data_IF_329545132596
#
_entry.id   IF_329545132596
#
_cell.length_a   1.000
_cell.length_b   1.000
_cell.length_c   1.000
_cell.angle_alpha   90.00
_cell.angle_beta   90.00
_cell.angle_gamma   90.00
#
_symmetry.space_group_name_H-M   'P 1'
#
loop_
_entity.id
_entity.type
_entity.pdbx_description
1 polymer ?
#
# COMPACT_ATOMS: atom_id res chain seq x y z
N UNK A 1 -49.21 35.88 62.06
CA UNK A 1 -47.63 35.54 61.77
C UNK A 1 -48.05 34.72 60.78
N UNK A 2 -47.24 35.49 59.60
CA UNK A 2 -47.27 34.73 58.36
C UNK A 2 -45.81 34.37 58.04
N UNK A 3 -45.35 33.31 58.14
CA UNK A 3 -43.93 32.67 57.70
C UNK A 3 -43.97 32.01 56.14
N UNK A 4 -43.04 32.83 55.33
CA UNK A 4 -43.01 32.65 53.92
C UNK A 4 -42.00 31.55 53.48
N UNK A 5 -42.46 30.72 52.78
CA UNK A 5 -41.38 29.10 52.35
C UNK A 5 -41.00 29.63 50.70
N UNK A 6 -40.06 30.07 50.49
CA UNK A 6 -39.66 29.84 49.02
C UNK A 6 -38.82 28.83 48.97
N UNK A 7 -39.43 28.00 48.01
CA UNK A 7 -39.38 26.56 47.31
C UNK A 7 -38.56 27.36 45.79
N UNK A 8 -37.15 27.63 45.45
CA UNK A 8 -36.47 27.50 44.07
C UNK A 8 -36.24 25.98 44.16
N UNK A 9 -37.06 26.14 42.30
CA UNK A 9 -36.70 24.70 41.82
C UNK A 9 -35.49 25.11 41.01
N UNK A 10 -34.18 24.65 41.23
CA UNK A 10 -33.38 24.24 40.12
C UNK A 10 -33.52 23.64 38.89
N UNK A 11 -33.33 24.19 37.42
CA UNK A 11 -33.91 23.61 36.58
C UNK A 11 -31.98 23.13 36.16
N UNK A 12 -31.50 21.95 36.47
CA UNK A 12 -30.36 22.10 35.68
C UNK A 12 -30.03 21.37 34.56
N UNK A 13 -29.73 22.76 33.58
CA UNK A 13 -29.27 22.33 32.10
C UNK A 13 -28.17 21.58 31.54
N UNK A 14 -28.53 20.19 31.52
CA UNK A 14 -27.83 19.24 30.70
C UNK A 14 -27.19 19.81 29.47
N UNK A 15 -26.54 20.68 29.18
CA UNK A 15 -25.61 20.81 27.90
C UNK A 15 -25.23 19.69 27.77
N UNK A 16 -25.65 19.06 26.43
CA UNK A 16 -24.91 17.87 26.00
C UNK A 16 -24.23 18.12 24.82
N UNK A 17 -22.83 18.24 25.28
CA UNK A 17 -22.10 18.74 24.31
C UNK A 17 -21.61 17.48 23.23
N UNK A 18 -22.19 17.25 22.01
CA UNK A 18 -22.11 16.08 21.36
C UNK A 18 -20.51 16.68 20.93
N UNK A 19 -19.73 15.76 21.43
CA UNK A 19 -18.28 15.29 20.85
C UNK A 19 -18.73 14.95 19.49
N UNK A 20 -18.62 16.25 17.82
CA UNK A 20 -18.06 15.64 16.78
C UNK A 20 -17.05 15.29 16.75
N UNK A 21 -16.86 13.74 16.71
CA UNK A 21 -15.46 13.40 16.23
C UNK A 21 -15.21 13.73 14.68
N UNK A 22 -14.44 14.82 14.57
CA UNK A 22 -14.08 14.93 12.93
C UNK A 22 -13.84 14.00 12.61
N UNK A 23 -14.45 13.03 11.86
CA UNK A 23 -14.88 12.09 10.51
C UNK A 23 -13.86 13.31 9.47
N UNK A 24 -12.28 12.92 8.94
CA UNK A 24 -11.97 13.99 7.85
C UNK A 24 -12.61 13.09 6.74
N UNK A 25 -13.51 13.56 6.12
CA UNK A 25 -14.36 13.49 4.84
C UNK A 25 -13.22 12.89 3.93
N UNK A 26 -13.39 11.66 3.77
CA UNK A 26 -12.23 10.81 2.93
C UNK A 26 -13.13 10.83 1.17
N UNK A 27 -11.58 11.63 0.48
CA UNK A 27 -11.85 12.01 -0.88
C UNK A 27 -12.14 10.32 -1.59
N UNK A 28 -13.10 9.88 -2.17
CA UNK A 28 -12.87 8.70 -3.01
C UNK A 28 -13.22 8.61 -4.37
N UNK A 29 -12.56 7.72 -5.41
CA UNK A 29 -12.33 7.24 -6.31
C UNK A 29 -13.11 5.80 -6.18
N UNK A 30 -13.26 5.90 -8.32
CA UNK A 30 -13.53 4.76 -8.07
C UNK A 30 -12.80 4.01 -8.29
N UNK A 31 -12.46 2.53 -7.76
CA UNK A 31 -11.70 1.48 -6.93
C UNK A 31 -10.57 0.62 -8.26
N UNK A 32 -10.12 0.48 -8.26
CA UNK A 32 -9.41 -0.60 -9.97
C UNK A 32 -9.43 -2.16 -9.18
N UNK A 33 -10.20 -2.60 -10.20
CA UNK A 33 -10.04 -4.23 -10.22
C UNK A 33 -9.45 -4.75 -11.08
N UNK A 34 -9.41 -5.93 -10.86
CA UNK A 34 -8.71 -7.01 -11.84
C UNK A 34 -9.41 -7.82 -12.39
N UNK A 35 -9.62 -7.56 -13.76
CA UNK A 35 -10.41 -8.93 -14.29
C UNK A 35 -9.26 -9.53 -15.55
N UNK A 36 -9.33 -11.33 -15.37
CA UNK A 36 -8.58 -11.89 -16.13
C UNK A 36 -6.94 -10.68 -15.95
N UNK A 37 -6.37 -10.31 -17.21
CA UNK A 37 -5.10 -10.12 -17.31
C UNK A 37 -5.09 -8.09 -17.22
N UNK A 38 -6.18 -7.82 -17.39
CA UNK A 38 -6.06 -6.09 -17.70
C UNK A 38 -7.00 -5.16 -15.96
N UNK A 39 -6.50 -4.43 -15.91
CA UNK A 39 -7.12 -3.43 -15.29
C UNK A 39 -8.50 -2.55 -15.43
N UNK A 40 -9.52 -2.39 -14.93
CA UNK A 40 -10.64 -1.57 -15.10
C UNK A 40 -11.23 -0.34 -13.82
N UNK A 41 -11.57 0.16 -13.95
CA UNK A 41 -12.84 0.87 -13.05
C UNK A 41 -13.61 0.03 -12.65
N UNK A 42 -14.12 -0.02 -11.23
CA UNK A 42 -14.96 -0.64 -10.56
C UNK A 42 -16.56 -0.76 -11.17
N UNK A 43 -17.00 0.66 -11.32
CA UNK A 43 -18.17 1.22 -11.48
C UNK A 43 -18.61 1.08 -13.04
N UNK A 44 -17.76 1.91 -14.08
CA UNK A 44 -17.83 2.36 -15.28
C UNK A 44 -17.18 1.32 -15.92
N UNK A 45 -16.29 0.01 -15.73
CA UNK A 45 -16.41 -1.22 -16.59
C UNK A 45 -14.56 -0.85 -17.66
N UNK A 46 -14.40 0.53 -17.61
CA UNK A 46 -13.15 1.32 -18.88
C UNK A 46 -12.28 0.37 -18.32
N UNK A 47 -11.43 0.16 -19.20
CA UNK A 47 -9.99 -0.28 -19.24
C UNK A 47 -9.13 0.80 -18.08
N UNK A 48 -8.29 0.40 -17.23
CA UNK A 48 -6.99 1.26 -16.69
C UNK A 48 -5.99 1.08 -16.88
N UNK A 49 -5.28 2.19 -17.86
CA UNK A 49 -3.86 2.05 -17.82
C UNK A 49 -3.37 2.99 -17.05
N UNK A 50 -1.89 2.11 -16.27
CA UNK A 50 -1.38 3.05 -15.15
C UNK A 50 -0.14 3.73 -15.92
N UNK A 51 0.11 4.95 -16.18
CA UNK A 51 0.57 6.13 -16.29
C UNK A 51 1.08 6.69 -14.71
N UNK A 52 2.92 6.26 -14.67
CA UNK A 52 3.09 6.27 -13.10
C UNK A 52 4.52 6.78 -12.86
N UNK A 53 5.12 7.09 -12.16
CA UNK A 53 6.16 7.68 -11.46
C UNK A 53 6.68 7.09 -10.52
N UNK A 54 7.57 6.45 -9.99
CA UNK A 54 8.15 6.11 -8.67
C UNK A 54 7.97 7.72 -7.63
N UNK A 55 7.48 7.48 -6.64
CA UNK A 55 7.92 8.50 -5.74
C UNK A 55 8.31 7.80 -4.49
N UNK A 56 9.17 8.11 -3.94
CA UNK A 56 10.07 7.51 -2.77
C UNK A 56 11.12 8.52 -2.44
N UNK A 57 11.26 9.15 -1.25
CA UNK A 57 12.93 10.00 -1.06
C UNK A 57 13.49 9.35 -0.44
N UNK A 58 15.08 9.27 -1.01
CA UNK A 58 16.37 8.84 -0.65
C UNK A 58 16.55 7.14 -0.42
N UNK A 59 15.53 7.25 -1.67
CA UNK A 59 15.69 5.47 -2.35
C UNK A 59 17.03 5.06 -2.70
N UNK A 60 17.72 4.49 -2.18
CA UNK A 60 19.44 3.94 -2.41
C UNK A 60 18.19 2.46 -3.09
N UNK A 61 19.13 1.76 -4.33
CA UNK A 61 17.99 1.08 -5.02
C UNK A 61 18.98 -0.56 -4.63
N UNK A 62 18.54 -1.48 -4.93
CA UNK A 62 18.97 -2.96 -4.70
C UNK A 62 18.24 -3.72 -3.95
N UNK A 63 17.04 -3.92 -4.74
CA UNK A 63 15.49 -4.47 -4.33
C UNK A 63 15.74 -5.06 -2.65
N UNK A 64 15.39 -6.49 -2.53
CA UNK A 64 15.59 -6.94 -1.28
C UNK A 64 16.74 -7.04 -0.55
N UNK A 65 18.12 -6.47 -0.69
CA UNK A 65 19.40 -6.03 -0.18
C UNK A 65 19.39 -4.87 -0.32
N UNK A 66 18.71 -3.91 -1.00
CA UNK A 66 19.09 -2.78 -0.80
C UNK A 66 18.92 -1.95 0.38
N UNK A 67 19.75 -1.00 1.17
CA UNK A 67 20.24 -0.65 2.31
C UNK A 67 18.90 0.48 2.41
N UNK A 68 18.25 1.12 1.39
CA UNK A 68 17.20 2.06 1.62
C UNK A 68 17.46 3.52 2.30
N UNK A 69 19.02 3.32 2.59
CA UNK A 69 19.35 4.66 3.53
C UNK A 69 20.16 4.15 4.91
N UNK A 70 20.84 4.56 5.11
CA UNK A 70 21.87 3.82 6.45
C UNK A 70 21.64 4.54 7.84
N UNK A 71 22.00 3.19 8.81
CA UNK A 71 21.55 3.90 9.98
C UNK A 71 20.49 3.85 11.03
N UNK A 72 20.17 2.59 11.20
CA UNK A 72 19.16 2.48 12.59
C UNK A 72 17.68 2.67 12.58
N UNK A 73 17.53 3.55 11.39
CA UNK A 73 15.94 3.53 11.24
C UNK A 73 15.56 4.60 9.77
N UNK A 74 15.44 4.34 8.84
CA UNK A 74 15.99 5.74 7.54
C UNK A 74 15.49 5.19 6.79
N UNK A 75 13.73 4.98 6.23
CA UNK A 75 12.69 5.70 5.11
C UNK A 75 12.34 6.41 5.00
N UNK A 76 11.89 7.12 3.91
CA UNK A 76 11.13 8.17 4.35
C UNK A 76 9.91 8.05 4.01
N UNK A 77 8.51 7.66 4.49
CA UNK A 77 7.55 7.59 4.04
C UNK A 77 6.69 8.73 3.25
N UNK A 78 7.08 8.99 2.17
CA UNK A 78 6.68 10.10 1.44
C UNK A 78 4.79 10.52 1.58
N UNK A 79 4.01 9.37 2.29
CA UNK A 79 2.42 9.68 1.93
C UNK A 79 2.04 10.15 3.59
N UNK A 80 3.47 10.14 4.66
CA UNK A 80 3.14 10.72 5.43
C UNK A 80 2.97 12.02 6.03
N UNK A 81 3.95 12.72 4.98
CA UNK A 81 4.74 14.34 5.02
C UNK A 81 3.15 15.00 3.69
N UNK A 82 2.25 15.28 4.64
CA UNK A 82 1.64 16.22 4.04
C UNK A 82 1.87 17.54 2.96
N UNK A 83 2.74 18.38 3.49
CA UNK A 83 3.53 19.05 2.62
C UNK A 83 4.55 18.45 1.37
N UNK A 84 4.78 17.66 1.74
CA UNK A 84 5.87 16.78 0.58
C UNK A 84 4.67 16.17 -0.22
N UNK A 85 4.00 15.73 -0.10
CA UNK A 85 2.70 15.60 -0.84
C UNK A 85 1.77 16.47 -1.58
N UNK A 86 2.04 17.35 -1.22
CA UNK A 86 0.75 18.86 -1.04
C UNK A 86 1.74 19.69 -2.29
N UNK A 87 3.11 19.90 -2.31
CA UNK A 87 4.03 20.47 -2.87
C UNK A 87 3.84 19.68 -4.34
N UNK A 88 4.71 18.56 -4.18
CA UNK A 88 4.74 17.54 -5.23
C UNK A 88 3.23 17.01 -6.41
N UNK A 89 2.20 16.59 -6.01
CA UNK A 89 0.95 16.28 -6.55
C UNK A 89 0.74 16.98 -8.47
N UNK A 90 0.84 18.67 -7.75
CA UNK A 90 0.61 19.42 -9.09
C UNK A 90 1.26 19.21 -10.29
N UNK A 91 2.92 18.93 -9.85
CA UNK A 91 4.33 18.70 -10.94
C UNK A 91 3.62 16.90 -11.23
N UNK A 92 2.97 16.05 -10.62
CA UNK A 92 2.25 15.08 -10.86
C UNK A 92 1.03 14.89 -12.00
N UNK A 93 0.07 16.03 -11.60
CA UNK A 93 -0.72 16.13 -12.27
C UNK A 93 -0.59 17.04 -13.56
N UNK A 94 0.46 17.57 -14.02
CA UNK A 94 1.12 17.62 -14.84
C UNK A 94 1.78 17.12 -16.06
N UNK A 95 2.28 16.21 -15.32
CA UNK A 95 3.26 14.87 -16.17
C UNK A 95 1.95 13.60 -16.54
N UNK A 96 0.46 14.16 -16.57
CA UNK A 96 -0.24 13.55 -16.39
C UNK A 96 -0.33 11.95 -15.89
N UNK A 97 0.14 11.67 -14.36
CA UNK A 97 0.20 10.48 -13.74
C UNK A 97 -0.88 10.09 -13.00
N UNK A 98 -1.26 9.15 -13.19
CA UNK A 98 -2.37 8.37 -12.85
C UNK A 98 -2.08 6.89 -11.68
N UNK A 99 -0.79 6.92 -11.58
CA UNK A 99 -0.25 5.87 -10.57
C UNK A 99 0.90 6.44 -10.25
N UNK A 100 0.99 6.29 -8.29
CA UNK A 100 2.76 6.11 -8.17
C UNK A 100 2.87 4.78 -7.23
N UNK A 101 4.55 4.76 -7.44
CA UNK A 101 4.77 3.58 -6.98
C UNK A 101 5.17 4.17 -5.59
N UNK A 102 5.32 3.46 -4.14
CA UNK A 102 5.89 3.95 -3.18
C UNK A 102 6.35 2.42 -1.93
N UNK A 103 7.60 2.60 -1.87
CA UNK A 103 8.48 1.26 -2.14
C UNK A 103 8.68 1.01 -0.14
N UNK A 104 8.21 1.73 0.48
CA UNK A 104 8.41 2.11 1.99
C UNK A 104 7.49 2.78 2.42
N UNK A 105 6.36 2.18 3.18
CA UNK A 105 5.39 3.29 4.33
C UNK A 105 5.34 2.85 5.88
N UNK A 106 5.38 3.76 6.70
CA UNK A 106 4.99 3.69 8.25
C UNK A 106 3.89 3.39 8.30
N UNK A 107 3.68 2.14 8.73
CA UNK A 107 1.99 2.00 8.83
C UNK A 107 1.61 2.35 10.30
N UNK A 108 2.10 3.22 10.65
CA UNK A 108 1.43 4.10 12.02
C UNK A 108 1.57 5.45 11.94
N UNK A 109 2.17 6.07 10.77
CA UNK A 109 1.70 7.16 10.48
C UNK A 109 0.16 7.55 9.94
N UNK A 110 0.14 8.56 9.90
CA UNK A 110 -1.68 8.78 8.96
C UNK A 110 -1.33 9.51 7.72
N UNK A 111 -1.50 8.97 7.25
CA UNK A 111 -1.57 8.88 5.04
C UNK A 111 -3.00 9.57 4.70
N UNK A 112 -4.34 10.17 5.75
CA UNK A 112 -5.63 10.86 5.31
C UNK A 112 -5.04 11.84 4.45
N UNK A 113 -4.22 12.84 4.57
CA UNK A 113 -3.95 13.81 3.97
C UNK A 113 -3.42 13.94 2.81
N UNK A 114 -2.37 12.58 2.41
CA UNK A 114 -1.39 12.86 1.13
C UNK A 114 -2.64 11.78 0.24
N UNK A 115 -3.07 10.85 0.82
CA UNK A 115 -3.95 9.82 -0.09
C UNK A 115 -5.11 10.79 -0.10
N UNK A 116 -5.79 11.49 0.56
CA UNK A 116 -7.28 12.17 0.16
C UNK A 116 -6.78 13.15 -1.17
N UNK A 117 -5.81 13.89 -1.36
CA UNK A 117 -4.87 14.94 -2.05
C UNK A 117 -4.74 14.31 -3.50
N UNK A 118 -4.23 12.89 -3.31
CA UNK A 118 -4.15 11.98 -4.20
C UNK A 118 -4.82 11.57 -4.77
N UNK A 119 -6.30 11.32 -4.14
CA UNK A 119 -7.46 10.76 -4.84
C UNK A 119 -8.52 11.67 -5.58
N UNK A 120 -8.03 13.44 -4.68
CA UNK A 120 -8.72 14.28 -5.21
C UNK A 120 -7.87 14.86 -7.09
N UNK A 121 -6.68 14.45 -7.15
CA UNK A 121 -6.13 14.59 -8.08
C UNK A 121 -6.30 13.05 -9.08
N UNK A 122 -7.09 12.30 -8.99
CA UNK A 122 -6.69 10.81 -9.96
C UNK A 122 -5.55 9.90 -9.70
N UNK A 123 -4.84 9.85 -8.51
CA UNK A 123 -3.66 9.36 -8.43
C UNK A 123 -3.59 8.38 -7.70
N UNK A 124 -3.82 7.12 -8.35
CA UNK A 124 -3.81 5.56 -7.28
C UNK A 124 -2.30 5.40 -6.98
N UNK A 125 -2.30 3.86 -5.89
CA UNK A 125 -0.79 4.08 -5.25
C UNK A 125 -1.01 2.98 -5.46
N UNK A 126 0.33 2.27 -5.79
CA UNK A 126 1.16 0.94 -5.59
C UNK A 126 1.94 1.10 -4.65
N UNK A 127 2.28 0.42 -3.58
CA UNK A 127 2.49 0.12 -2.42
C UNK A 127 3.63 -1.21 -2.16
N UNK A 128 4.53 -1.22 -2.05
CA UNK A 128 5.44 -2.39 -1.66
C UNK A 128 5.14 -2.66 0.18
N UNK A 129 5.30 -3.84 -0.04
CA UNK A 129 4.36 -4.25 1.88
C UNK A 129 6.07 -3.91 2.45
N UNK A 130 6.92 -4.49 2.38
CA UNK A 130 8.11 -4.77 2.62
C UNK A 130 9.10 -3.07 3.30
N UNK A 131 9.65 -3.27 3.80
CA UNK A 131 10.54 -1.99 3.83
C UNK A 131 12.22 -2.54 3.87
N UNK A 132 13.25 -1.45 3.66
CA UNK A 132 14.43 -2.53 3.56
C UNK A 132 15.19 -3.35 4.86
N UNK A 133 14.76 -2.50 6.06
CA UNK A 133 14.96 -3.96 7.53
C UNK A 133 14.54 -5.41 7.45
N UNK A 134 12.87 -5.20 6.67
CA UNK A 134 11.91 -6.02 6.99
C UNK A 134 11.36 -6.55 5.33
N UNK A 135 12.34 -7.31 5.12
CA UNK A 135 11.86 -7.79 3.69
C UNK A 135 12.47 -9.17 3.34
N UNK A 136 12.13 -10.01 2.45
CA UNK A 136 12.59 -11.53 2.53
C UNK A 136 13.59 -10.99 2.25
N UNK A 137 15.05 -11.92 2.89
CA UNK A 137 16.43 -11.91 2.24
C UNK A 137 16.60 -12.90 1.28
N UNK A 138 16.91 -12.20 -0.17
CA UNK A 138 17.46 -13.32 -1.24
C UNK A 138 18.29 -14.23 -1.11
N UNK A 139 19.35 -13.70 -0.19
CA UNK A 139 20.78 -14.71 0.12
C UNK A 139 20.40 -15.96 1.40
N UNK A 140 19.32 -15.68 2.25
CA UNK A 140 18.72 -16.19 3.35
C UNK A 140 17.24 -16.60 3.47
N UNK A 141 16.67 -16.88 2.70
CA UNK A 141 14.95 -16.13 2.43
C UNK A 141 14.28 -17.21 3.35
N UNK A 142 13.69 -16.33 4.05
CA UNK A 142 12.69 -16.69 4.99
C UNK A 142 10.77 -16.06 4.67
N UNK A 143 10.18 -16.60 5.64
CA UNK A 143 8.91 -15.93 5.41
C UNK A 143 8.28 -16.40 6.65
N UNK A 144 8.40 -15.62 7.62
CA UNK A 144 8.19 -15.34 9.34
C UNK A 144 7.24 -14.40 9.70
N UNK A 145 6.98 -14.98 10.96
CA UNK A 145 5.98 -13.83 11.81
C UNK A 145 6.24 -12.29 11.47
N UNK A 146 7.57 -11.96 11.51
CA UNK A 146 7.69 -10.29 11.68
C UNK A 146 7.74 -9.91 10.76
N UNK A 147 8.27 -10.85 9.10
CA UNK A 147 7.86 -10.12 8.02
C UNK A 147 6.00 -10.17 7.51
N UNK A 148 5.39 -11.06 8.14
CA UNK A 148 4.05 -11.31 7.99
C UNK A 148 3.40 -9.55 8.54
N UNK A 149 4.03 -9.85 10.02
CA UNK A 149 3.50 -8.87 10.75
C UNK A 149 3.57 -7.32 9.99
N UNK A 150 4.62 -7.31 9.61
CA UNK A 150 5.19 -6.09 8.61
C UNK A 150 4.09 -5.78 7.71
N UNK A 151 4.14 -6.96 6.60
CA UNK A 151 3.19 -6.21 5.45
C UNK A 151 1.81 -6.71 6.14
N UNK A 152 1.11 -6.93 6.72
CA UNK A 152 -0.19 -6.80 7.10
C UNK A 152 -0.82 -5.76 7.83
N UNK A 153 0.11 -4.85 8.51
CA UNK A 153 0.48 -3.65 9.25
C UNK A 153 0.32 -2.53 7.69
N UNK A 154 0.85 -2.78 7.12
CA UNK A 154 1.03 -1.75 5.55
C UNK A 154 -0.41 -1.92 4.87
N UNK A 155 -0.68 -3.14 4.83
CA UNK A 155 -2.40 -3.68 4.16
C UNK A 155 -3.48 -2.95 5.08
N UNK A 156 -3.59 -2.81 6.44
CA UNK A 156 -4.11 -2.62 7.16
C UNK A 156 -4.38 -1.13 7.42
N UNK A 157 -2.76 -0.29 7.01
CA UNK A 157 -3.01 1.03 6.77
C UNK A 157 -3.57 1.81 5.89
N UNK A 158 -3.39 0.95 4.58
CA UNK A 158 -3.43 1.32 3.22
C UNK A 158 -4.96 0.85 2.70
N UNK A 159 -5.37 -0.23 3.49
CA UNK A 159 -6.68 -0.72 2.29
C UNK A 159 -8.09 0.03 3.00
N UNK A 160 -7.88 0.92 3.49
CA UNK A 160 -9.29 2.09 3.73
C UNK A 160 -9.40 2.78 2.24
N UNK A 161 -8.40 3.23 1.58
CA UNK A 161 -8.18 4.23 0.48
C UNK A 161 -8.49 3.81 -0.70
N UNK A 162 -9.09 4.14 -1.16
CA UNK A 162 -10.31 3.70 -2.79
C UNK A 162 -9.17 3.73 -3.57
N UNK A 163 -8.54 5.00 -3.34
CA UNK A 163 -6.95 5.15 -4.70
C UNK A 163 -5.74 3.96 -4.15
N UNK A 164 -5.98 3.01 -3.14
CA UNK A 164 -4.99 1.85 -3.21
C UNK A 164 -4.94 0.76 -4.42
N UNK A 165 -4.42 0.97 -5.17
CA UNK A 165 -4.39 -0.28 -6.27
C UNK A 165 -4.11 -1.64 -5.94
N UNK A 166 -3.09 -1.78 -5.39
CA UNK A 166 -2.52 -2.75 -5.35
C UNK A 166 -1.02 -2.92 -4.25
N UNK A 167 -1.10 -3.89 -3.82
CA UNK A 167 0.21 -4.12 -3.18
C UNK A 167 1.66 -5.09 -3.95
N UNK A 168 2.33 -5.02 -3.43
CA UNK A 168 3.67 -5.60 -4.02
C UNK A 168 4.29 -6.47 -3.14
N UNK A 169 4.30 -7.82 -3.16
CA UNK A 169 4.77 -9.09 -1.76
C UNK A 169 6.40 -9.38 -1.84
N UNK A 170 7.54 -8.68 -3.07
CA UNK A 170 8.17 -8.52 -3.10
C UNK A 170 8.80 -7.59 -4.58
N UNK A 171 10.29 -7.29 -4.48
CA UNK A 171 10.70 -6.44 -5.27
C UNK A 171 12.16 -7.04 -5.63
N UNK A 172 12.42 -7.74 -6.88
CA UNK A 172 13.96 -8.46 -7.13
C UNK A 172 14.58 -8.88 -5.89
N UNK A 173 13.49 -10.03 -5.25
CA UNK A 173 13.94 -10.73 -4.46
C UNK A 173 15.18 -11.71 -5.01
N UNK A 174 14.60 -12.52 -5.77
CA UNK A 174 14.89 -13.55 -6.60
C UNK A 174 15.31 -12.52 -7.94
N UNK A 175 16.82 -12.33 -8.16
CA UNK A 175 16.86 -11.78 -9.10
C UNK A 175 18.72 -12.09 -10.22
N UNK A 176 18.64 -13.25 -10.03
CA UNK A 176 20.14 -14.10 -10.44
C UNK A 176 19.59 -15.73 -10.37
N UNK A 177 20.46 -16.58 -11.92
CA UNK A 177 20.13 -17.83 -11.11
C UNK A 177 20.36 -18.72 -10.14
N UNK A 178 21.17 -18.33 -8.67
CA UNK A 178 21.54 -18.81 -8.37
C UNK A 178 20.40 -18.49 -6.68
N UNK A 179 19.37 -17.63 -6.95
CA UNK A 179 18.62 -17.22 -5.35
C UNK A 179 17.32 -17.25 -6.01
N UNK A 180 16.76 -18.29 -7.13
CA UNK A 180 15.72 -18.30 -7.66
C UNK A 180 14.77 -19.17 -6.44
N UNK A 181 14.95 -19.92 -4.91
CA UNK A 181 14.55 -20.54 -4.63
C UNK A 181 13.64 -19.36 -3.28
N UNK A 182 14.38 -18.23 -3.55
CA UNK A 182 13.53 -17.13 -2.56
C UNK A 182 12.13 -16.84 -3.49
N UNK A 183 11.84 -17.18 -4.46
CA UNK A 183 10.42 -17.23 -4.84
C UNK A 183 9.58 -17.64 -4.29
N UNK A 184 9.88 -18.66 -3.79
CA UNK A 184 8.79 -19.56 -2.70
C UNK A 184 8.45 -18.71 -1.92
N UNK A 185 9.09 -17.84 -1.19
CA UNK A 185 8.89 -17.35 0.27
C UNK A 185 7.71 -16.49 -0.05
N UNK A 186 8.45 -15.66 -1.34
CA UNK A 186 7.64 -14.62 -1.52
C UNK A 186 5.93 -15.25 -2.53
N UNK A 187 6.02 -16.33 -2.85
CA UNK A 187 4.48 -16.95 -3.23
C UNK A 187 3.94 -17.36 -1.99
N UNK A 188 4.64 -17.21 -0.79
CA UNK A 188 3.83 -17.45 0.24
C UNK A 188 3.63 -16.47 1.06
N UNK A 189 4.17 -15.20 1.16
CA UNK A 189 4.22 -13.86 1.12
C UNK A 189 2.56 -13.51 0.51
N UNK A 190 2.49 -13.90 -0.47
CA UNK A 190 1.33 -13.19 -1.65
C UNK A 190 -0.09 -14.00 -1.25
N UNK A 191 0.31 -15.40 -1.02
CA UNK A 191 -0.82 -15.88 -0.39
C UNK A 191 -1.59 -15.86 0.94
N UNK A 192 -0.26 -15.35 2.09
CA UNK A 192 -0.86 -15.38 2.90
C UNK A 192 -1.34 -13.52 3.24
N UNK A 193 -1.12 -12.83 2.71
CA UNK A 193 -1.37 -11.32 2.33
C UNK A 193 -2.76 -11.15 1.99
N UNK A 194 -3.26 -12.01 0.46
CA UNK A 194 -4.37 -12.13 0.05
C UNK A 194 -5.19 -12.59 0.95
N UNK A 195 -5.04 -13.53 2.06
CA UNK A 195 -6.03 -14.67 2.46
C UNK A 195 -6.00 -13.52 3.93
N UNK A 196 -4.99 -12.40 4.27
CA UNK A 196 -5.47 -11.32 5.39
C UNK A 196 -7.02 -10.31 4.88
N UNK A 197 -6.30 -10.29 3.59
CA UNK A 197 -7.07 -8.55 3.45
C UNK A 197 -8.52 -9.21 3.00
N UNK A 198 -8.85 -11.23 2.61
CA UNK A 198 -9.86 -11.52 2.72
C UNK A 198 -10.55 -11.71 4.08
N UNK A 199 -9.76 -11.99 5.27
CA UNK A 199 -9.95 -12.64 6.30
C UNK A 199 -10.42 -10.86 7.08
N UNK A 200 -10.15 -10.37 6.80
CA UNK A 200 -10.42 -8.60 7.20
C UNK A 200 -11.60 -7.94 6.77
N UNK A 201 -12.32 -8.94 5.53
CA UNK A 201 -13.09 -8.07 4.74
C UNK A 201 -12.63 -6.84 4.15
N UNK A 202 -11.24 -6.58 4.14
CA UNK A 202 -10.96 -5.64 2.82
C UNK A 202 -12.12 -5.86 1.55
N UNK A 203 -11.74 -4.34 1.08
CA UNK A 203 -12.33 -4.54 -0.61
C UNK A 203 -10.89 -5.42 -1.33
N UNK A 204 -11.20 -6.02 -2.43
CA UNK A 204 -10.64 -6.63 -3.01
C UNK A 204 -9.27 -5.75 -3.41
N UNK A 205 -8.23 -6.18 -3.08
CA UNK A 205 -6.90 -5.27 -3.53
C UNK A 205 -5.72 -6.42 -3.63
N UNK A 206 -5.08 -6.28 -4.87
CA UNK A 206 -4.38 -7.24 -5.52
C UNK A 206 -3.07 -7.21 -4.88
N UNK A 207 -2.33 -8.03 -5.12
CA UNK A 207 -1.16 -8.64 -4.47
C UNK A 207 -0.13 -9.02 -5.07
N UNK A 208 0.41 -8.16 -6.39
CA UNK A 208 1.84 -8.51 -7.07
C UNK A 208 3.30 -9.00 -6.71
N UNK A 209 3.80 -8.98 -7.77
CA UNK A 209 5.26 -8.73 -7.53
C UNK A 209 6.06 -7.81 -8.49
N UNK A 210 7.50 -7.77 -8.30
CA UNK A 210 7.68 -6.47 -9.02
C UNK A 210 9.52 -7.24 -9.44
N UNK A 211 9.86 -7.85 -10.79
CA UNK A 211 10.52 -8.61 -11.27
C UNK A 211 12.08 -7.33 -11.58
N UNK A 212 13.27 -8.08 -11.51
CA UNK A 212 14.04 -7.55 -12.40
C UNK A 212 14.43 -8.02 -13.83
N UNK A 213 15.29 -7.48 -14.73
CA UNK A 213 14.87 -7.94 -16.28
C UNK A 213 15.96 -8.84 -16.58
N UNK A 214 16.66 -9.82 -15.46
CA UNK A 214 17.57 -10.99 -15.79
C UNK A 214 17.22 -12.22 -16.66
N UNK A 215 17.58 -11.86 -18.20
CA UNK A 215 17.68 -13.01 -19.37
C UNK A 215 17.36 -14.30 -18.78
N UNK A 216 18.24 -14.93 -17.72
CA UNK A 216 18.47 -16.44 -17.81
C UNK A 216 16.69 -16.56 -16.50
N UNK A 217 16.46 -15.75 -16.07
CA UNK A 217 15.13 -16.36 -14.75
C UNK A 217 14.08 -15.38 -15.62
N UNK A 218 14.08 -14.54 -15.97
CA UNK A 218 12.96 -13.43 -16.18
C UNK A 218 11.84 -14.64 -16.47
N UNK A 219 11.84 -15.45 -17.75
CA UNK A 219 10.49 -16.11 -18.33
C UNK A 219 10.14 -17.00 -17.19
N UNK A 220 11.10 -18.18 -16.64
CA UNK A 220 10.77 -18.98 -15.68
C UNK A 220 9.87 -18.10 -14.17
N UNK A 221 10.30 -17.05 -13.92
CA UNK A 221 9.91 -16.18 -12.84
C UNK A 221 8.51 -16.05 -13.58
N UNK A 222 8.50 -15.56 -14.17
CA UNK A 222 6.57 -15.18 -14.54
C UNK A 222 5.91 -16.30 -14.74
N UNK A 223 6.37 -17.35 -15.13
CA UNK A 223 5.60 -18.98 -14.99
C UNK A 223 5.28 -19.15 -13.78
N UNK A 224 6.60 -18.77 -12.86
CA UNK A 224 6.57 -19.33 -11.59
C UNK A 224 5.55 -18.54 -10.33
N UNK A 225 5.69 -17.63 -11.02
CA UNK A 225 4.52 -16.65 -10.23
C UNK A 225 3.02 -16.72 -10.12
N UNK A 226 2.67 -17.13 -11.69
CA UNK A 226 1.61 -17.56 -12.36
C UNK A 226 0.98 -19.09 -11.76
N UNK A 227 1.73 -19.80 -11.39
CA UNK A 227 1.64 -21.10 -11.69
C UNK A 227 0.80 -22.05 -10.42
N UNK A 228 0.67 -22.81 -10.49
CA UNK A 228 -0.37 -23.42 -9.19
C UNK A 228 -1.89 -22.75 -9.08
N UNK A 229 -2.00 -22.69 -7.71
CA UNK A 229 -3.38 -22.34 -7.30
C UNK A 229 -3.41 -21.14 -6.93
N UNK A 230 -5.07 -20.43 -7.68
CA UNK A 230 -4.86 -19.15 -7.78
C UNK A 230 -4.44 -17.83 -6.25
N UNK A 231 -4.77 -18.63 -5.16
CA UNK A 231 -4.48 -18.18 -3.72
C UNK A 231 -3.13 -17.81 -3.55
N UNK A 232 -1.81 -18.74 -4.45
CA UNK A 232 -0.46 -17.90 -4.61
C UNK A 232 -0.19 -17.76 -5.55
N UNK A 233 -0.62 -17.40 -6.60
CA UNK A 233 -0.36 -16.65 -7.96
C UNK A 233 -0.36 -15.19 -7.52
N UNK A 234 0.24 -14.40 -8.33
CA UNK A 234 0.25 -13.03 -8.17
C UNK A 234 -0.97 -12.65 -8.81
N UNK A 235 -1.69 -11.79 -8.53
CA UNK A 235 -2.62 -10.73 -9.38
C UNK A 235 -2.30 -10.06 -10.35
N UNK A 236 -0.95 -9.75 -10.46
CA UNK A 236 -0.62 -8.82 -10.94
C UNK A 236 1.23 -8.25 -11.04
N UNK A 237 2.24 -8.47 -12.49
CA UNK A 237 3.17 -8.97 -12.54
C UNK A 237 3.85 -7.37 -13.09
N UNK A 238 4.78 -6.98 -12.11
CA UNK A 238 5.42 -5.45 -12.27
C UNK A 238 7.13 -5.75 -12.81
N UNK A 239 7.77 -5.48 -13.57
CA UNK A 239 8.78 -5.43 -14.64
C UNK A 239 9.37 -4.38 -14.30
N UNK A 240 10.88 -4.04 -13.62
CA UNK A 240 12.01 -3.31 -14.03
C UNK A 240 12.52 -3.36 -14.79
N UNK A 241 12.12 -2.52 -16.12
CA UNK A 241 12.93 -2.56 -17.21
C UNK A 241 13.69 -1.30 -17.50
N UNK A 242 15.05 -1.17 -18.12
CA UNK A 242 16.03 -0.39 -18.12
C UNK A 242 16.68 -0.48 -19.49
N UNK A 243 16.14 -1.38 -20.32
CA UNK A 243 17.06 -1.62 -21.85
C UNK A 243 16.49 -0.57 -22.66
#
# INVERSE_FOLDING_TARGET
MLTSGFGAAAAAVIASTLFASGAVAQTTVDPIVIKGSKFFYKTNGTQFFMRGVAYQQDYTGGGSMGTGNSSTTQYSDPLADKSACSRDIPYMTRLSTNTIRVYALDPTANHDACMNALAAAGIYVVADLSEPLQSINRDAPEWNEALYTRYTAVVDAMAGYSNTLGFFAGNEVSNAPNNTDASAFVKAAVRDTKAYIKQKNYRTIGVGYATNDDADIRVNMADYFNCGDAASSIDFWGYNIYS
#
